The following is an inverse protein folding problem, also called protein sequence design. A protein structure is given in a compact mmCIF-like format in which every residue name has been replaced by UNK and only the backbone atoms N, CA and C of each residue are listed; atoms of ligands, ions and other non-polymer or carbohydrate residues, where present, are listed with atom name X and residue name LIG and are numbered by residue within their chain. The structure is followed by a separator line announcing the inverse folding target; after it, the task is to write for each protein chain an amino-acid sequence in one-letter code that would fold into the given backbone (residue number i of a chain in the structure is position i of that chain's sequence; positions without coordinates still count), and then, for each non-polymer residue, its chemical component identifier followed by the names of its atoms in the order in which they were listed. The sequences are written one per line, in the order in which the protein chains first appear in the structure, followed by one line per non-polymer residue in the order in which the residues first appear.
data_IF_321078951601
#
_entry.id   IF_321078951601
#
_cell.length_a   1.000
_cell.length_b   1.000
_cell.length_c   1.000
_cell.angle_alpha   90.00
_cell.angle_beta   90.00
_cell.angle_gamma   90.00
#
_symmetry.space_group_name_H-M   'P 1'
#
loop_
_entity.id
_entity.type
_entity.pdbx_description
1 polymer ?
#
# COMPACT_ATOMS: atom_id res chain seq x y z
N UNK A 1 -42.85 -11.10 1.14
CA UNK A 1 -42.85 -10.82 2.40
C UNK A 1 -41.16 -9.97 3.09
N UNK A 2 -40.57 -8.87 3.27
CA UNK A 2 -39.33 -8.42 3.37
C UNK A 2 -39.61 -9.09 5.26
N UNK A 3 -38.35 -9.62 5.56
CA UNK A 3 -37.72 -10.61 6.51
C UNK A 3 -37.68 -9.12 7.43
N UNK A 4 -38.35 -8.54 7.98
CA UNK A 4 -38.31 -7.68 8.94
C UNK A 4 -37.44 -7.47 10.12
N UNK A 5 -36.21 -8.45 10.45
CA UNK A 5 -35.60 -8.14 11.37
C UNK A 5 -34.33 -8.41 11.11
N UNK A 6 -34.18 -9.77 10.44
CA UNK A 6 -32.67 -10.53 9.80
C UNK A 6 -31.67 -9.38 9.64
N UNK A 7 -32.46 -8.98 8.46
CA UNK A 7 -31.84 -7.81 7.46
C UNK A 7 -31.06 -6.71 8.06
N UNK A 8 -31.18 -6.33 9.06
CA UNK A 8 -30.55 -4.87 9.73
C UNK A 8 -29.14 -5.44 10.90
N UNK A 9 -29.26 -6.55 11.01
CA UNK A 9 -28.48 -7.11 12.14
C UNK A 9 -27.21 -7.71 11.11
N UNK A 10 -27.77 -7.98 9.99
CA UNK A 10 -26.60 -8.34 8.83
C UNK A 10 -25.77 -7.63 8.70
N UNK A 11 -26.66 -6.37 7.88
CA UNK A 11 -25.85 -5.27 7.38
C UNK A 11 -25.16 -4.44 8.55
N UNK A 12 -25.55 -4.60 10.02
CA UNK A 12 -24.77 -3.93 11.14
C UNK A 12 -23.44 -5.02 11.24
N UNK A 13 -23.25 -6.20 11.31
CA UNK A 13 -21.99 -7.24 11.18
C UNK A 13 -21.31 -6.90 9.86
N UNK A 14 -21.47 -6.58 8.51
CA UNK A 14 -20.84 -6.61 7.29
C UNK A 14 -20.06 -5.01 7.55
N UNK A 15 -20.80 -3.81 8.19
CA UNK A 15 -20.73 -2.56 8.36
C UNK A 15 -19.23 -2.78 9.27
N UNK A 16 -19.63 -3.49 10.39
CA UNK A 16 -18.37 -3.32 11.53
C UNK A 16 -17.15 -4.33 11.12
N UNK A 17 -17.97 -5.15 9.83
CA UNK A 17 -16.29 -5.79 9.48
C UNK A 17 -15.75 -4.75 8.52
N UNK A 18 -16.04 -3.79 7.70
CA UNK A 18 -15.76 -3.18 7.31
C UNK A 18 -14.86 -1.79 7.98
N UNK A 19 -15.57 -1.75 9.35
CA UNK A 19 -14.97 -0.44 10.02
C UNK A 19 -13.66 -1.19 10.43
N UNK A 20 -13.05 -2.76 10.89
CA UNK A 20 -12.22 -2.83 11.06
C UNK A 20 -11.39 -3.03 10.26
N UNK A 21 -11.86 -3.50 8.72
CA UNK A 21 -10.93 -3.35 8.15
C UNK A 21 -10.15 -2.28 7.20
N UNK A 22 -10.98 -1.03 7.47
CA UNK A 22 -10.46 0.05 7.09
C UNK A 22 -9.72 0.92 8.69
N UNK A 23 -9.65 0.49 9.70
CA UNK A 23 -8.52 0.88 11.19
C UNK A 23 -7.49 -0.01 10.90
N UNK A 24 -7.44 -0.83 10.58
CA UNK A 24 -6.45 -1.72 10.32
C UNK A 24 -5.23 -1.39 8.75
N UNK A 25 -6.30 -0.80 7.50
CA UNK A 25 -5.59 -0.56 6.35
C UNK A 25 -5.06 0.72 6.65
N UNK A 26 -5.43 1.80 7.74
CA UNK A 26 -5.10 3.11 7.86
C UNK A 26 -3.82 2.81 8.66
N UNK A 27 -3.61 2.23 9.61
CA UNK A 27 -3.12 1.67 10.93
C UNK A 27 -1.83 1.04 10.11
N UNK A 28 -1.98 0.25 9.10
CA UNK A 28 -1.05 -0.47 7.87
C UNK A 28 0.09 0.86 7.47
N UNK A 29 -0.88 1.76 6.58
CA UNK A 29 -0.60 2.66 5.89
C UNK A 29 0.86 3.38 6.24
N UNK A 30 0.55 4.08 7.81
CA UNK A 30 1.20 4.29 8.62
C UNK A 30 3.16 3.57 9.22
N UNK A 31 2.77 2.58 9.33
CA UNK A 31 3.83 1.60 9.52
C UNK A 31 4.30 1.49 8.38
N UNK A 32 3.94 1.08 7.34
CA UNK A 32 4.67 1.26 5.57
C UNK A 32 5.42 2.69 5.80
N UNK A 33 5.06 3.60 6.11
CA UNK A 33 5.22 4.86 5.63
C UNK A 33 6.46 4.88 6.71
N UNK A 34 6.42 4.52 7.67
CA UNK A 34 7.96 4.15 8.65
C UNK A 34 8.50 3.29 8.64
N UNK A 35 8.52 2.41 8.34
CA UNK A 35 9.05 1.34 7.75
C UNK A 35 10.14 1.70 6.36
N UNK A 36 9.49 2.18 5.53
CA UNK A 36 9.87 2.84 4.20
C UNK A 36 10.54 3.49 4.72
N UNK A 37 10.69 4.87 5.34
CA UNK A 37 11.68 5.87 6.08
C UNK A 37 13.06 5.75 6.83
N UNK A 38 12.27 4.56 7.51
CA UNK A 38 13.82 3.79 8.70
C UNK A 38 14.66 3.09 7.42
N UNK A 39 13.99 2.11 6.38
CA UNK A 39 14.80 1.80 5.46
C UNK A 39 15.50 1.97 5.25
N UNK A 40 14.88 3.20 3.96
CA UNK A 40 15.66 4.11 2.88
C UNK A 40 17.03 4.82 3.95
N UNK A 41 16.68 5.69 4.89
CA UNK A 41 17.30 6.17 5.92
C UNK A 41 18.56 5.75 5.99
N UNK A 42 18.62 4.30 7.01
CA UNK A 42 19.84 3.21 6.77
C UNK A 42 20.40 3.45 5.82
N UNK A 43 19.64 2.57 4.83
CA UNK A 43 20.26 2.11 3.71
C UNK A 43 21.12 3.80 2.69
N UNK A 44 20.71 4.96 2.72
CA UNK A 44 21.53 5.80 2.74
C UNK A 44 22.78 6.32 3.00
N UNK A 45 22.28 6.21 4.88
CA UNK A 45 23.47 6.28 5.90
C UNK A 45 24.74 4.87 5.32
N UNK A 46 24.78 4.19 5.24
CA UNK A 46 25.57 2.90 4.44
C UNK A 46 25.99 3.39 3.42
N UNK A 47 25.39 4.02 2.16
CA UNK A 47 26.51 4.41 1.37
C UNK A 47 26.98 5.25 1.53
N UNK A 48 26.50 6.46 2.20
CA UNK A 48 27.15 7.71 2.66
C UNK A 48 28.85 7.60 3.49
N UNK A 49 28.32 6.34 4.33
CA UNK A 49 29.31 5.78 5.08
C UNK A 49 30.61 5.28 4.47
N UNK A 50 30.03 4.34 3.13
CA UNK A 50 31.29 4.13 2.32
C UNK A 50 31.84 4.87 1.47
N UNK A 51 31.10 6.06 0.95
CA UNK A 51 31.59 7.11 0.24
C UNK A 51 32.46 8.04 1.17
N UNK A 52 32.45 8.12 2.24
CA UNK A 52 33.30 9.37 3.51
C UNK A 52 34.72 8.37 3.62
N UNK A 53 34.38 6.92 4.37
CA UNK A 53 35.54 6.04 3.91
C UNK A 53 36.97 6.44 3.07
N UNK A 54 36.01 6.33 1.64
CA UNK A 54 36.70 5.97 0.58
C UNK A 54 37.34 7.43 0.36
N UNK A 55 36.80 8.45 0.21
CA UNK A 55 37.62 9.79 0.00
C UNK A 55 38.20 9.95 1.76
N UNK A 56 38.25 9.49 2.49
CA UNK A 56 39.14 9.95 3.68
C UNK A 56 40.58 9.05 3.59
N UNK A 57 40.42 7.57 3.39
CA UNK A 57 41.04 7.03 2.57
C UNK A 57 42.12 7.40 1.70
N UNK A 58 41.54 8.29 0.61
CA UNK A 58 42.39 8.43 -0.55
C UNK A 58 42.69 10.21 0.37
N UNK A 59 42.48 10.89 0.80
CA UNK A 59 42.93 11.90 1.40
C UNK A 59 44.63 11.40 2.15
N UNK A 60 44.26 10.55 2.70
CA UNK A 60 45.50 9.74 4.11
C UNK A 60 46.62 9.00 2.89
N UNK A 61 46.05 8.76 2.24
CA UNK A 61 47.05 7.75 0.64
C UNK A 61 47.88 9.25 0.30
N UNK A 62 46.87 10.50 0.10
CA UNK A 62 47.76 11.66 -0.67
C UNK A 62 48.73 12.31 0.63
N UNK A 63 48.24 12.34 1.33
CA UNK A 63 49.18 12.81 2.59
C UNK A 63 50.46 11.91 2.85
N UNK A 64 50.33 10.39 2.99
CA UNK A 64 51.55 9.61 3.01
C UNK A 64 52.57 9.55 1.95
N UNK A 65 51.88 10.26 0.58
CA UNK A 65 52.60 10.28 -0.81
C UNK A 65 53.53 11.65 -0.35
N UNK A 66 53.03 12.64 -0.12
CA UNK A 66 53.55 14.04 0.04
C UNK A 66 54.44 13.97 1.21
N UNK A 67 54.04 13.09 2.42
CA UNK A 67 55.38 13.16 3.50
C UNK A 67 56.16 11.85 2.97
N UNK A 68 56.03 11.12 2.29
CA UNK A 68 57.22 10.42 1.53
C UNK A 68 58.39 11.23 0.60
N UNK A 69 57.73 12.10 -0.07
CA UNK A 69 58.58 12.97 -1.09
C UNK A 69 59.29 13.68 -0.36
N UNK A 70 58.83 14.71 0.80
CA UNK A 70 58.96 15.28 1.73
C UNK A 70 60.57 14.86 2.26
N UNK A 71 60.36 13.44 3.03
CA UNK A 71 61.24 12.68 3.62
C UNK A 71 62.40 12.73 2.65
N UNK A 72 62.19 12.15 1.15
CA UNK A 72 62.63 11.60 0.12
C UNK A 72 63.76 13.09 -0.18
N UNK A 73 63.10 14.11 -0.16
CA UNK A 73 64.06 15.44 -0.25
C UNK A 73 64.92 15.65 0.37
N UNK A 74 64.17 15.94 1.92
CA UNK A 74 64.94 15.81 2.99
C UNK A 74 66.46 14.47 3.07
N UNK A 75 66.17 13.95 3.15
CA UNK A 75 67.65 12.58 3.16
C UNK A 75 68.07 13.24 1.52
N UNK A 76 68.13 13.11 0.45
CA UNK A 76 68.43 13.97 -0.74
C UNK A 76 69.44 15.16 0.08
N UNK A 77 69.06 16.47 0.91
CA UNK A 77 69.59 17.28 1.24
C UNK A 77 70.59 16.96 1.77
N UNK A 78 70.02 16.42 3.56
CA UNK A 78 71.16 15.46 4.23
C UNK A 78 72.37 14.79 3.54
N UNK A 79 72.18 13.88 2.79
CA UNK A 79 73.60 13.48 1.86
C UNK A 79 74.23 14.24 1.33
N UNK A 80 73.51 15.87 0.64
CA UNK A 80 74.53 16.41 0.19
C UNK A 80 75.20 16.92 1.50
N UNK A 81 74.72 17.50 2.39
CA UNK A 81 75.20 18.63 4.06
C UNK A 81 76.01 17.34 4.39
N UNK A 82 75.95 15.59 4.69
CA UNK A 82 76.87 14.99 5.05
C UNK A 82 78.36 14.36 4.67
N UNK A 83 78.28 14.68 3.41
CA UNK A 83 79.28 14.90 2.85
C UNK A 83 80.53 16.01 3.50
N UNK A 84 79.43 17.15 3.86
CA UNK A 84 80.18 18.00 4.29
C UNK A 84 80.76 18.34 5.86
N UNK A 85 80.35 17.88 6.18
CA UNK A 85 80.78 17.86 8.07
C UNK A 85 79.95 16.69 9.37
N UNK A 86 80.80 16.11 9.77
CA UNK A 86 80.83 14.96 10.74
C UNK A 86 81.04 15.74 12.06
N UNK A 87 79.93 15.98 12.74
CA UNK A 87 79.86 15.70 14.43
C UNK A 87 78.35 16.15 15.27
N UNK A 88 78.49 15.22 15.89
CA UNK A 88 77.71 15.88 17.64
C UNK A 88 76.44 15.30 17.62
N UNK A 89 76.02 14.13 18.69
CA UNK A 89 74.75 14.01 19.24
C UNK A 89 74.06 14.82 20.40
N UNK A 90 73.03 14.65 20.90
CA UNK A 90 72.70 15.15 22.10
C UNK A 90 71.20 14.45 22.42
N UNK A 91 71.12 13.60 23.46
CA UNK A 91 69.96 13.23 23.99
C UNK A 91 68.85 14.41 24.21
N UNK A 92 67.30 13.79 24.45
CA UNK A 92 66.22 14.02 25.42
C UNK A 92 65.36 13.64 25.65
N UNK A 93 64.62 12.76 25.99
CA UNK A 93 63.27 12.72 27.04
C UNK A 93 62.34 13.67 26.83
N UNK A 94 61.23 13.46 27.47
CA UNK A 94 60.40 12.48 27.70
C UNK A 94 58.68 12.58 27.66
N UNK A 95 57.74 11.79 28.23
CA UNK A 95 56.57 11.75 28.14
C UNK A 95 55.60 12.71 28.15
N UNK A 96 54.34 12.73 27.85
CA UNK A 96 52.42 13.41 28.37
C UNK A 96 51.68 12.79 28.56
N UNK A 97 50.89 12.62 29.07
CA UNK A 97 49.77 11.92 29.03
C UNK A 97 48.46 12.78 29.01
N UNK A 98 47.97 12.07 27.57
CA UNK A 98 46.44 13.27 27.23
C UNK A 98 45.65 12.70 27.63
N UNK A 99 44.57 13.13 28.33
CA UNK A 99 42.91 12.49 28.95
C UNK A 99 41.84 13.13 27.73
N UNK A 100 40.82 12.23 27.86
CA UNK A 100 39.82 12.01 26.76
C UNK A 100 39.72 13.38 26.16
N UNK A 101 39.32 14.59 26.90
CA UNK A 101 39.27 15.95 26.32
C UNK A 101 40.11 16.64 25.02
N UNK A 102 41.69 16.56 25.13
CA UNK A 102 42.25 16.76 23.81
C UNK A 102 41.83 15.36 22.97
N UNK A 103 41.20 14.40 23.01
CA UNK A 103 41.05 13.31 21.70
C UNK A 103 39.62 14.37 21.26
N UNK A 104 38.96 14.87 21.47
CA UNK A 104 38.18 15.73 20.32
C UNK A 104 38.33 17.19 20.29
N UNK A 105 39.20 17.50 21.18
CA UNK A 105 40.05 18.93 20.20
C UNK A 105 40.40 19.10 19.39
N UNK A 106 41.16 17.61 19.47
CA UNK A 106 42.09 17.84 17.42
C UNK A 106 40.98 16.96 16.47
N UNK A 107 40.09 16.75 16.44
CA UNK A 107 39.75 15.82 15.07
C UNK A 107 39.15 17.20 14.49
N UNK A 108 39.42 16.32 13.22
CA UNK A 108 38.62 17.36 11.85
C UNK A 108 37.16 17.04 12.14
N UNK A 109 36.47 18.11 11.55
CA UNK A 109 34.97 17.93 11.42
C UNK A 109 34.99 16.35 10.51
N UNK A 110 35.39 15.97 9.54
CA UNK A 110 35.52 14.46 8.44
C UNK A 110 35.63 13.28 9.63
N UNK A 111 36.67 13.79 10.15
CA UNK A 111 36.94 12.39 11.22
C UNK A 111 35.82 12.30 12.13
N UNK A 112 35.13 13.65 12.53
CA UNK A 112 33.80 13.12 13.54
C UNK A 112 32.53 13.10 12.91
N UNK A 113 32.61 13.06 11.27
CA UNK A 113 31.46 12.72 11.17
C UNK A 113 31.78 11.34 10.43
N UNK A 114 33.13 11.11 10.70
CA UNK A 114 33.33 9.41 9.92
C UNK A 114 33.12 8.44 11.50
N UNK A 115 32.98 8.83 12.36
CA UNK A 115 32.84 8.28 13.73
C UNK A 115 31.46 9.11 14.30
N UNK A 116 30.59 9.51 13.85
CA UNK A 116 29.04 9.52 14.31
C UNK A 116 28.25 9.06 13.24
N UNK A 117 28.24 8.76 11.94
CA UNK A 117 27.66 7.73 11.03
C UNK A 117 27.48 6.34 11.34
N UNK A 118 28.28 5.56 11.49
CA UNK A 118 28.03 4.67 12.57
C UNK A 118 27.59 4.20 13.71
N UNK A 119 27.23 5.84 14.25
CA UNK A 119 26.51 5.64 15.82
C UNK A 119 25.00 6.07 15.24
N UNK A 120 25.34 6.72 14.71
CA UNK A 120 23.17 6.85 13.65
C UNK A 120 22.95 5.68 13.35
N UNK A 121 23.30 4.99 12.54
CA UNK A 121 23.25 3.69 12.08
C UNK A 121 23.08 2.33 12.92
N UNK A 122 23.73 2.54 13.84
CA UNK A 122 23.40 1.41 14.87
C UNK A 122 22.42 2.08 15.72
N UNK A 123 21.92 3.11 16.26
CA UNK A 123 20.61 4.12 16.98
C UNK A 123 19.18 3.28 15.51
N UNK A 124 19.70 3.84 14.81
CA UNK A 124 18.58 3.11 13.90
C UNK A 124 18.28 2.21 13.52
N UNK A 125 19.40 0.99 13.25
CA UNK A 125 18.95 -0.36 13.77
C UNK A 125 18.25 -0.69 14.92
N UNK A 126 18.82 -0.33 16.28
CA UNK A 126 18.29 -0.47 16.94
C UNK A 126 16.64 0.12 17.21
N UNK A 127 16.48 1.21 16.67
CA UNK A 127 15.07 1.39 16.66
C UNK A 127 13.78 0.91 15.71
N UNK A 128 14.76 0.27 14.67
CA UNK A 128 13.92 -0.80 13.72
C UNK A 128 13.54 -1.76 14.46
N UNK A 129 14.34 -2.34 15.16
CA UNK A 129 14.44 -3.73 15.75
C UNK A 129 13.67 -3.45 17.21
N UNK A 130 13.44 -2.33 17.71
CA UNK A 130 12.22 -2.01 18.87
C UNK A 130 10.81 -1.74 18.52
N UNK A 131 10.76 -0.54 17.42
CA UNK A 131 9.49 -0.24 16.91
C UNK A 131 9.21 -1.69 15.98
N UNK A 132 9.75 -2.37 15.04
CA UNK A 132 9.58 -3.51 14.30
C UNK A 132 8.17 -3.12 13.13
N UNK A 133 8.26 -1.91 12.51
CA UNK A 133 7.66 -1.62 11.62
C UNK A 133 6.66 -2.27 10.36
N UNK A 134 7.68 -2.98 10.19
CA UNK A 134 7.39 -3.77 8.92
C UNK A 134 7.05 -4.95 9.00
N UNK A 135 6.70 -6.02 10.20
CA UNK A 135 6.02 -6.68 10.82
C UNK A 135 4.57 -6.46 10.91
N UNK A 136 4.42 -4.80 11.77
CA UNK A 136 3.26 -4.46 11.97
C UNK A 136 2.30 -4.37 10.89
N UNK A 137 3.21 -3.57 9.40
CA UNK A 137 2.56 -3.21 8.54
C UNK A 137 2.15 -4.44 8.26
N UNK A 138 2.78 -5.25 8.06
CA UNK A 138 2.47 -7.09 7.27
C UNK A 138 1.95 -7.53 7.94
N UNK A 139 1.12 -7.57 9.09
CA UNK A 139 0.22 -7.96 9.99
C UNK A 139 -0.90 -7.49 9.78
N UNK A 140 -1.18 -6.16 10.07
CA UNK A 140 -2.36 -5.14 9.73
C UNK A 140 -2.79 -5.32 7.99
N UNK A 141 -2.04 -4.97 7.38
CA UNK A 141 -2.33 -5.45 5.62
C UNK A 141 -2.82 -6.33 5.14
N UNK A 142 -2.23 -7.23 5.76
CA UNK A 142 -2.58 -9.02 5.87
C UNK A 142 -4.38 -9.39 6.20
N UNK A 143 -4.28 -8.97 7.22
CA UNK A 143 -5.78 -9.04 8.58
C UNK A 143 -6.33 -8.33 7.63
N UNK A 144 -6.64 -7.10 7.31
CA UNK A 144 -7.16 -5.88 6.32
C UNK A 144 -7.63 -6.55 5.27
N UNK A 145 -6.90 -7.54 4.17
CA UNK A 145 -7.77 -8.16 3.40
C UNK A 145 -8.21 -9.47 3.48
N UNK A 146 -7.88 -10.17 4.63
CA UNK A 146 -8.76 -11.57 5.01
C UNK A 146 -9.82 -11.01 5.59
N UNK A 147 -10.46 -9.75 6.60
CA UNK A 147 -11.61 -9.81 6.22
C UNK A 147 -12.07 -9.42 5.03
N UNK A 148 -11.64 -8.67 3.88
CA UNK A 148 -12.45 -7.94 2.61
C UNK A 148 -12.71 -9.85 1.95
N UNK A 149 -12.23 -10.56 2.05
CA UNK A 149 -12.01 -11.72 1.48
C UNK A 149 -13.31 -12.29 2.38
N UNK A 150 -13.41 -12.07 3.63
CA UNK A 150 -14.79 -12.67 4.54
C UNK A 150 -15.85 -12.23 3.97
N UNK A 151 -15.95 -10.93 3.85
CA UNK A 151 -16.58 -10.01 4.09
C UNK A 151 -17.59 -10.49 2.34
N UNK A 152 -16.72 -10.50 1.36
CA UNK A 152 -17.60 -10.76 -0.32
C UNK A 152 -17.72 -12.24 0.14
N UNK A 153 -17.50 -13.47 0.70
CA UNK A 153 -17.68 -14.84 0.57
C UNK A 153 -19.32 -14.45 1.83
N UNK A 154 -19.03 -13.91 2.51
CA UNK A 154 -20.49 -13.68 3.82
C UNK A 154 -21.54 -13.31 2.52
N UNK A 155 -21.22 -12.32 1.87
CA UNK A 155 -22.32 -11.39 1.20
C UNK A 155 -22.53 -12.51 -0.18
N UNK A 156 -21.92 -12.67 -0.81
CA UNK A 156 -21.82 -14.05 -1.84
C UNK A 156 -22.81 -15.54 -1.43
N UNK A 157 -22.91 -15.52 -0.16
CA UNK A 157 -23.42 -16.77 0.65
C UNK A 157 -22.64 -17.96 0.04
N UNK A 158 -21.24 -17.79 0.15
CA UNK A 158 -20.84 -18.62 -0.55
C UNK A 158 -19.31 -19.56 0.60
N UNK A 159 -19.05 -20.85 0.71
CA UNK A 159 -18.34 -21.79 1.62
C UNK A 159 -18.81 -21.93 2.99
N UNK A 160 -18.20 -21.23 4.03
CA UNK A 160 -18.55 -21.91 5.23
C UNK A 160 -19.90 -20.20 5.65
N UNK A 161 -20.03 -20.05 4.87
CA UNK A 161 -21.28 -19.03 4.70
C UNK A 161 -22.63 -19.33 3.52
N UNK A 162 -22.47 -20.49 3.31
CA UNK A 162 -23.84 -21.37 2.42
C UNK A 162 -24.68 -21.25 3.65
N UNK A 163 -26.07 -20.85 3.18
CA UNK A 163 -27.35 -21.11 3.98
C UNK A 163 -27.79 -22.04 4.39
N UNK A 164 -27.26 -23.10 3.13
CA UNK A 164 -28.11 -24.12 2.56
C UNK A 164 -27.55 -25.53 3.63
N UNK A 165 -28.03 -26.05 4.75
CA UNK A 165 -27.71 -26.79 5.85
C UNK A 165 -27.13 -27.98 4.88
N UNK A 166 -25.82 -28.40 5.35
CA UNK A 166 -25.39 -29.67 4.67
C UNK A 166 -26.55 -31.31 5.09
N UNK A 167 -26.23 -32.11 4.14
CA UNK A 167 -27.09 -33.39 4.70
C UNK A 167 -26.64 -33.79 6.19
N UNK A 168 -28.04 -34.05 6.55
CA UNK A 168 -27.67 -34.12 8.03
C UNK A 168 -26.77 -35.82 8.16
N UNK A 169 -25.79 -35.88 9.20
CA UNK A 169 -25.65 -36.76 9.85
C UNK A 169 -27.09 -38.35 10.11
N UNK A 170 -26.06 -39.31 9.92
CA UNK A 170 -27.04 -40.66 10.42
C UNK A 170 -27.63 -40.41 11.65
N UNK A 171 -29.51 -39.66 11.73
CA UNK A 171 -29.60 -39.70 13.07
C UNK A 171 -29.48 -38.26 14.17
N UNK A 172 -29.33 -37.50 13.15
CA UNK A 172 -29.58 -35.74 13.49
C UNK A 172 -30.46 -35.23 12.80
N UNK A 173 -31.44 -34.44 13.50
CA UNK A 173 -32.53 -33.76 12.98
C UNK A 173 -32.12 -32.71 12.08
N UNK A 174 -32.41 -32.44 10.99
CA UNK A 174 -32.14 -31.46 10.18
C UNK A 174 -32.82 -30.09 10.76
N UNK A 175 -31.36 -29.33 10.92
CA UNK A 175 -31.46 -27.99 11.17
C UNK A 175 -32.10 -27.12 10.48
N UNK A 176 -33.29 -26.28 11.48
CA UNK A 176 -34.01 -25.31 10.72
C UNK A 176 -33.16 -24.25 9.98
N UNK A 177 -33.54 -23.55 8.78
CA UNK A 177 -32.93 -22.56 7.96
C UNK A 177 -32.96 -21.38 8.88
N UNK A 178 -33.68 -21.02 9.67
CA UNK A 178 -33.16 -19.44 10.37
C UNK A 178 -32.21 -20.06 11.69
N UNK A 179 -32.52 -21.48 12.02
CA UNK A 179 -31.02 -21.77 13.14
C UNK A 179 -29.64 -21.37 11.92
N UNK A 180 -29.57 -21.73 10.82
CA UNK A 180 -28.54 -22.01 9.80
C UNK A 180 -28.41 -20.45 9.20
N UNK A 181 -29.03 -19.62 9.23
CA UNK A 181 -28.62 -18.58 8.84
C UNK A 181 -27.96 -17.48 10.41
N UNK A 182 -28.88 -17.50 11.59
CA UNK A 182 -27.98 -17.32 12.88
C UNK A 182 -26.53 -17.72 13.09
N UNK A 183 -26.57 -18.73 12.70
CA UNK A 183 -24.58 -19.80 12.73
C UNK A 183 -24.14 -19.31 11.82
N UNK A 184 -24.54 -18.89 10.55
CA UNK A 184 -23.54 -18.43 9.67
C UNK A 184 -23.08 -17.02 9.83
N UNK A 185 -24.05 -16.66 10.22
CA UNK A 185 -24.10 -15.00 11.25
C UNK A 185 -22.81 -15.28 12.37
N UNK A 186 -23.28 -15.53 13.06
CA UNK A 186 -22.18 -15.75 13.84
C UNK A 186 -20.79 -16.14 14.07
N UNK A 187 -20.60 -17.73 12.70
CA UNK A 187 -19.56 -17.59 12.25
C UNK A 187 -18.59 -16.59 11.88
N UNK A 188 -19.24 -15.65 10.87
CA UNK A 188 -18.57 -14.83 9.77
C UNK A 188 -18.33 -13.97 11.34
N UNK A 189 -18.82 -13.25 12.58
CA UNK A 189 -18.72 -12.04 12.93
C UNK A 189 -17.34 -13.02 13.92
N UNK A 190 -17.34 -13.95 14.35
CA UNK A 190 -16.37 -15.24 15.06
C UNK A 190 -14.76 -15.05 14.35
N UNK A 191 -15.21 -15.10 12.71
CA UNK A 191 -13.94 -15.11 12.22
C UNK A 191 -13.45 -13.52 11.97
N UNK A 192 -14.18 -12.70 11.26
CA UNK A 192 -13.59 -11.38 11.24
C UNK A 192 -13.51 -10.56 12.58
N UNK A 193 -13.77 -11.66 13.76
CA UNK A 193 -13.30 -10.71 15.07
C UNK A 193 -11.95 -11.64 15.46
N UNK A 194 -11.48 -12.89 15.23
CA UNK A 194 -10.37 -13.40 15.47
C UNK A 194 -9.24 -12.84 14.52
N UNK A 195 -9.35 -12.71 13.27
CA UNK A 195 -8.49 -11.91 12.18
C UNK A 195 -8.21 -10.66 12.88
N UNK A 196 -8.93 -10.32 13.31
CA UNK A 196 -8.92 -8.70 13.91
C UNK A 196 -8.07 -8.56 15.13
N UNK A 197 -8.52 -9.63 16.24
CA UNK A 197 -7.89 -9.71 17.64
C UNK A 197 -6.77 -10.03 17.27
N UNK A 198 -6.61 -11.34 16.57
CA UNK A 198 -4.88 -11.78 15.90
C UNK A 198 -4.13 -10.46 15.54
N UNK A 199 -4.56 -9.74 14.43
CA UNK A 199 -3.99 -8.56 13.99
C UNK A 199 -3.31 -7.54 15.17
N UNK A 200 -4.00 -7.27 16.21
CA UNK A 200 -3.72 -6.54 17.25
C UNK A 200 -2.88 -7.05 18.04
N UNK A 201 -3.56 -8.38 18.82
CA UNK A 201 -2.40 -8.98 19.78
C UNK A 201 -1.03 -9.33 19.64
N UNK A 202 -0.71 -9.84 18.46
CA UNK A 202 0.45 -10.46 17.66
C UNK A 202 1.40 -9.47 17.53
N UNK A 203 1.29 -8.23 16.72
CA UNK A 203 2.54 -7.62 16.48
C UNK A 203 2.03 -6.03 16.92
N UNK A 204 0.90 -5.94 17.05
CA UNK A 204 0.56 -4.45 17.12
C UNK A 204 0.88 -3.78 18.35
N UNK A 205 0.57 -5.17 19.58
CA UNK A 205 0.37 -5.07 20.68
C UNK A 205 2.27 -4.78 21.86
N UNK A 206 3.04 -5.12 21.06
CA UNK A 206 4.20 -5.21 21.24
C UNK A 206 5.61 -3.58 21.16
N UNK A 207 4.47 -3.07 21.03
CA UNK A 207 5.18 -1.36 21.13
C UNK A 207 4.17 -0.18 20.37
N UNK A 208 3.24 -0.44 20.69
CA UNK A 208 2.58 0.58 20.41
C UNK A 208 0.93 0.34 20.48
N UNK A 209 -0.20 1.34 20.88
CA UNK A 209 -1.78 0.96 20.51
C UNK A 209 -1.99 0.95 18.90
N UNK A 210 -3.28 0.41 18.20
CA UNK A 210 -3.38 0.79 17.08
C UNK A 210 -4.36 2.23 17.25
N UNK A 211 -4.06 3.00 16.36
CA UNK A 211 -4.86 4.28 16.39
C UNK A 211 -6.51 3.87 16.03
N UNK A 212 -7.30 4.29 16.55
CA UNK A 212 -8.89 4.24 15.96
C UNK A 212 -8.73 5.72 14.86
N UNK A 213 -8.88 5.58 13.94
CA UNK A 213 -8.60 6.88 13.33
C UNK A 213 -10.39 7.54 13.23
N UNK A 214 -10.70 8.38 12.16
CA UNK A 214 -11.60 8.85 12.33
C UNK A 214 -13.16 7.65 11.68
N UNK A 215 -12.87 6.91 10.75
CA UNK A 215 -13.64 6.04 10.36
C UNK A 215 -14.02 4.66 11.81
N UNK A 216 -13.36 4.65 12.23
CA UNK A 216 -13.46 3.61 13.04
C UNK A 216 -14.25 4.01 14.69
N UNK A 217 -14.33 5.46 14.37
CA UNK A 217 -15.53 6.21 15.32
C UNK A 217 -16.61 6.75 15.09
N UNK A 218 -16.97 5.95 13.80
CA UNK A 218 -18.44 6.52 13.04
C UNK A 218 -19.54 5.61 13.75
N UNK A 219 -20.13 5.84 14.24
CA UNK A 219 -21.51 4.87 14.64
C UNK A 219 -22.16 4.88 12.89
N UNK A 220 -22.05 2.97 13.30
CA UNK A 220 -23.05 2.39 12.12
C UNK A 220 -24.70 2.13 12.32
N UNK A 221 -24.81 2.24 13.27
CA UNK A 221 -26.32 2.57 14.53
C UNK A 221 -27.25 3.29 13.68
N UNK A 222 -26.45 4.89 13.69
CA UNK A 222 -27.60 5.92 13.36
C UNK A 222 -27.58 6.31 11.81
N UNK A 223 -28.06 6.22 11.00
CA UNK A 223 -28.30 6.56 9.99
C UNK A 223 -27.69 7.09 9.32
N UNK A 224 -27.69 8.61 10.03
CA UNK A 224 -26.92 9.52 9.35
C UNK A 224 -25.35 9.97 9.08
N UNK A 225 -24.88 8.87 10.43
CA UNK A 225 -23.25 8.86 10.27
C UNK A 225 -23.12 7.43 9.43
N UNK A 226 -24.45 6.38 9.58
CA UNK A 226 -23.91 5.36 8.28
C UNK A 226 -23.62 5.86 6.70
N UNK A 227 -24.59 6.64 6.07
CA UNK A 227 -24.27 7.26 5.02
C UNK A 227 -23.24 7.94 4.67
N UNK A 228 -22.64 8.67 5.38
CA UNK A 228 -21.23 9.00 5.46
C UNK A 228 -20.48 8.06 5.91
N UNK A 229 -20.43 7.36 6.13
CA UNK A 229 -19.65 6.19 6.63
C UNK A 229 -19.80 5.34 5.06
N UNK A 230 -20.58 4.91 4.49
CA UNK A 230 -20.85 4.02 3.38
C UNK A 230 -20.48 5.04 1.87
N UNK A 231 -20.37 6.32 1.76
CA UNK A 231 -19.99 6.86 1.08
C UNK A 231 -18.21 7.05 1.36
N UNK A 232 -17.74 7.34 2.65
CA UNK A 232 -16.29 7.03 2.73
C UNK A 232 -15.49 5.65 2.47
N UNK A 233 -16.83 4.67 2.76
CA UNK A 233 -16.42 3.34 2.29
C UNK A 233 -15.94 3.14 0.69
N UNK A 234 -16.94 3.81 -0.18
CA UNK A 234 -16.84 3.66 -1.61
C UNK A 234 -15.55 3.75 -1.71
N UNK A 235 -15.31 5.39 -1.44
CA UNK A 235 -14.25 6.19 -1.61
C UNK A 235 -12.59 5.34 -1.46
N UNK A 236 -12.63 4.61 -0.09
CA UNK A 236 -12.00 3.53 0.42
C UNK A 236 -11.81 2.86 -1.03
N UNK A 237 -12.80 2.00 -1.07
CA UNK A 237 -12.63 0.78 -1.71
C UNK A 237 -12.20 0.81 -3.40
N UNK A 238 -13.09 1.67 -4.06
CA UNK A 238 -12.39 2.77 -5.12
C UNK A 238 -10.87 2.96 -5.21
N UNK A 239 -10.21 3.21 -4.24
CA UNK A 239 -8.88 3.88 -4.46
C UNK A 239 -8.02 2.86 -3.77
N UNK A 240 -8.26 2.27 -2.75
CA UNK A 240 -7.57 1.06 -2.12
C UNK A 240 -7.82 -0.16 -2.74
N UNK A 241 -8.65 -0.56 -2.70
CA UNK A 241 -8.62 -2.21 -3.31
C UNK A 241 -8.72 -2.42 -4.99
N UNK A 242 -9.39 -1.28 -5.43
CA UNK A 242 -8.77 -0.81 -7.09
C UNK A 242 -8.20 -0.18 -7.68
N UNK A 243 -7.64 0.53 -6.96
CA UNK A 243 -6.66 1.72 -7.19
C UNK A 243 -6.85 2.33 -8.46
N UNK A 244 -8.39 2.58 -8.63
CA UNK A 244 -8.88 3.75 -8.95
C UNK A 244 -8.61 4.89 -8.37
N UNK A 245 -7.65 6.13 -9.38
CA UNK A 245 -7.44 7.19 -9.16
C UNK A 245 -8.87 7.99 -8.43
N UNK A 246 -8.40 8.04 -7.62
CA UNK A 246 -10.35 9.02 -6.80
C UNK A 246 -10.86 9.90 -7.72
N UNK A 247 -11.95 9.48 -8.06
CA UNK A 247 -12.40 10.82 -9.13
C UNK A 247 -12.61 11.86 -8.66
N UNK A 248 -11.69 12.78 -9.27
CA UNK A 248 -11.67 13.97 -8.69
C UNK A 248 -13.43 14.44 -7.97
N UNK A 249 -14.18 14.59 -7.27
CA UNK A 249 -15.42 14.60 -6.84
C UNK A 249 -16.02 15.88 -7.66
N UNK A 250 -16.40 15.64 -8.81
CA UNK A 250 -17.00 16.25 -9.64
C UNK A 250 -18.69 17.19 -9.13
N UNK A 251 -18.73 16.94 -8.11
CA UNK A 251 -20.34 17.01 -7.22
C UNK A 251 -19.62 18.79 -6.44
N UNK A 252 -18.17 18.58 -6.61
CA UNK A 252 -17.90 20.08 -5.99
C UNK A 252 -17.63 20.96 -7.23
N UNK A 253 -18.55 21.89 -7.57
CA UNK A 253 -18.20 22.43 -8.73
C UNK A 253 -16.88 23.43 -8.75
N UNK A 254 -16.35 23.15 -9.77
CA UNK A 254 -15.17 23.61 -10.09
C UNK A 254 -15.46 25.54 -10.09
N UNK A 255 -14.03 25.83 -9.83
CA UNK A 255 -13.27 27.24 -9.76
C UNK A 255 -14.57 27.93 -10.85
N UNK A 256 -14.52 27.28 -11.97
CA UNK A 256 -15.30 27.87 -13.48
C UNK A 256 -16.55 27.54 -13.41
N UNK A 257 -16.94 26.42 -12.62
CA UNK A 257 -18.47 25.62 -12.13
C UNK A 257 -19.13 26.73 -11.55
N UNK A 258 -18.37 27.43 -10.79
CA UNK A 258 -19.26 27.71 -9.59
C UNK A 258 -19.32 29.48 -10.62
N UNK A 259 -17.89 29.83 -11.10
CA UNK A 259 -18.69 31.02 -12.21
C UNK A 259 -19.86 31.11 -12.89
N UNK A 260 -20.11 29.79 -13.73
CA UNK A 260 -21.16 29.60 -14.23
C UNK A 260 -22.32 29.19 -13.84
N UNK A 261 -22.34 29.04 -12.81
CA UNK A 261 -23.56 29.05 -11.55
C UNK A 261 -23.47 30.49 -10.83
N UNK A 262 -22.98 31.11 -10.63
CA UNK A 262 -23.02 32.05 -10.28
C UNK A 262 -23.68 33.49 -11.33
N UNK A 263 -23.16 33.54 -12.88
CA UNK A 263 -23.54 33.70 -13.95
C UNK A 263 -24.94 33.39 -14.34
N UNK A 264 -25.45 32.11 -14.13
CA UNK A 264 -26.83 31.64 -14.49
C UNK A 264 -27.42 31.98 -13.57
N UNK A 265 -27.13 32.03 -12.13
CA UNK A 265 -28.14 32.60 -11.12
C UNK A 265 -28.41 34.16 -11.22
N UNK A 266 -27.18 34.91 -11.85
CA UNK A 266 -27.59 36.25 -12.23
C UNK A 266 -28.60 36.40 -13.37
N UNK A 267 -28.54 35.28 -14.52
CA UNK A 267 -28.98 35.72 -15.72
C UNK A 267 -30.67 35.16 -15.04
N UNK A 268 -30.67 34.08 -14.51
CA UNK A 268 -32.34 33.96 -14.04
C UNK A 268 -32.83 35.17 -13.24
N UNK A 269 -32.29 35.50 -12.38
CA UNK A 269 -32.27 36.85 -11.64
C UNK A 269 -32.74 38.31 -12.21
N UNK A 270 -32.13 37.85 -13.43
CA UNK A 270 -32.73 39.32 -14.47
C UNK A 270 -33.60 39.39 -15.21
N UNK A 271 -33.80 37.47 -15.39
CA UNK A 271 -34.76 37.55 -16.52
C UNK A 271 -36.09 37.82 -15.55
N UNK A 272 -36.09 36.66 -14.11
CA UNK A 272 -37.17 37.50 -13.48
C UNK A 272 -37.45 38.54 -13.25
N UNK A 273 -36.49 39.33 -13.45
CA UNK A 273 -36.83 40.90 -13.19
C UNK A 273 -37.29 41.46 -14.32
N UNK A 274 -37.32 41.39 -15.39
CA UNK A 274 -37.73 41.52 -16.71
C UNK A 274 -38.81 41.13 -16.90
N UNK A 275 -39.05 39.80 -16.68
CA UNK A 275 -40.52 39.46 -16.44
C UNK A 275 -41.38 40.25 -15.94
N UNK A 276 -40.88 40.37 -14.53
CA UNK A 276 -42.03 40.68 -13.48
C UNK A 276 -42.33 42.81 -14.25
N UNK A 277 -41.19 43.27 -15.04
CA UNK A 277 -41.00 44.41 -15.57
C UNK A 277 -42.19 44.58 -16.98
N UNK A 278 -42.10 43.09 -17.91
CA UNK A 278 -42.93 42.61 -18.92
C UNK A 278 -44.33 42.62 -18.74
N UNK A 279 -44.97 42.24 -17.59
CA UNK A 279 -45.94 41.79 -16.92
C UNK A 279 -46.32 43.11 -16.41
N UNK A 280 -46.15 44.24 -16.19
CA UNK A 280 -46.51 45.84 -15.50
C UNK A 280 -46.17 46.25 -16.73
N UNK A 281 -46.21 46.13 -17.79
CA UNK A 281 -45.97 46.36 -19.18
C UNK A 281 -46.90 46.31 -20.29
N UNK A 282 -47.84 45.31 -20.12
CA UNK A 282 -48.74 44.40 -20.55
C UNK A 282 -48.56 43.80 -21.84
N UNK A 283 -49.28 42.26 -21.28
CA UNK A 283 -48.61 41.23 -22.38
C UNK A 283 -49.16 41.03 -23.64
N UNK A 284 -47.96 40.78 -24.64
CA UNK A 284 -48.17 40.18 -25.86
C UNK A 284 -46.73 39.46 -25.96
N UNK A 285 -46.00 39.09 -25.43
CA UNK A 285 -45.11 38.17 -25.34
C UNK A 285 -44.58 36.66 -24.99
N UNK A 286 -45.50 36.54 -24.35
CA UNK A 286 -45.51 34.93 -23.56
C UNK A 286 -45.37 33.72 -24.84
N UNK A 287 -46.73 34.43 -25.92
CA UNK A 287 -47.08 33.20 -26.88
C UNK A 287 -45.82 32.55 -27.54
N UNK A 288 -44.85 33.29 -27.81
CA UNK A 288 -43.51 32.98 -28.67
C UNK A 288 -42.47 32.16 -28.01
N UNK A 289 -42.35 32.38 -26.51
CA UNK A 289 -41.71 31.43 -25.96
C UNK A 289 -41.94 29.71 -26.11
N UNK A 290 -43.29 29.75 -25.63
CA UNK A 290 -43.65 28.67 -25.34
C UNK A 290 -43.47 27.34 -26.64
N UNK A 291 -43.32 28.34 -28.06
CA UNK A 291 -43.12 27.51 -28.73
C UNK A 291 -41.60 26.88 -29.20
N UNK A 292 -40.89 27.62 -28.60
CA UNK A 292 -39.73 27.10 -29.18
C UNK A 292 -39.22 26.03 -28.18
N UNK A 293 -39.35 25.44 -27.14
CA UNK A 293 -38.92 24.16 -26.24
C UNK A 293 -40.01 23.00 -26.57
N UNK A 294 -39.15 22.36 -27.67
CA UNK A 294 -39.88 21.13 -28.13
C UNK A 294 -39.72 20.11 -27.14
N UNK A 295 -41.24 19.61 -26.14
CA UNK A 295 -40.71 18.45 -25.31
C UNK A 295 -40.50 17.09 -25.83
N UNK A 296 -40.13 17.40 -27.13
CA UNK A 296 -40.30 15.39 -27.50
C UNK A 296 -38.82 14.95 -27.65
N UNK A 297 -37.81 16.00 -27.27
CA UNK A 297 -36.34 15.36 -27.45
C UNK A 297 -35.88 15.12 -26.38
N UNK A 298 -36.77 15.33 -25.18
CA UNK A 298 -36.44 15.08 -23.81
C UNK A 298 -36.82 14.12 -22.96
N UNK A 299 -37.62 12.95 -23.73
CA UNK A 299 -37.91 11.37 -23.63
C UNK A 299 -37.39 10.44 -24.07
N UNK A 300 -36.43 10.27 -25.09
CA UNK A 300 -35.50 9.54 -25.96
C UNK A 300 -33.92 9.24 -25.17
N UNK A 301 -33.55 10.22 -24.37
CA UNK A 301 -32.26 10.27 -23.60
C UNK A 301 -32.94 9.95 -22.34
N UNK A 302 -33.71 9.84 -21.27
CA UNK A 302 -34.39 9.39 -20.25
C UNK A 302 -34.61 7.59 -19.89
N UNK A 303 -34.62 7.28 -21.03
CA UNK A 303 -34.63 5.60 -20.97
C UNK A 303 -33.55 5.36 -21.42
N UNK A 304 -32.76 5.34 -21.73
CA UNK A 304 -31.51 5.07 -22.24
C UNK A 304 -30.49 5.59 -20.62
N UNK A 305 -30.66 5.91 -19.97
CA UNK A 305 -30.18 6.72 -18.39
C UNK A 305 -30.13 5.63 -18.01
N UNK A 306 -31.78 5.06 -17.86
CA UNK A 306 -32.25 4.43 -16.86
C UNK A 306 -31.65 2.84 -17.08
N UNK A 307 -31.83 2.30 -18.17
CA UNK A 307 -31.42 0.90 -18.67
C UNK A 307 -29.89 0.97 -18.14
N UNK A 308 -29.03 1.86 -18.30
CA UNK A 308 -27.57 1.73 -17.86
C UNK A 308 -27.66 2.64 -16.12
N UNK A 309 -28.75 2.15 -15.23
CA UNK A 309 -28.49 2.08 -13.95
C UNK A 309 -26.97 1.06 -13.59
N UNK A 310 -25.65 1.89 -13.71
CA UNK A 310 -24.95 0.96 -13.34
C UNK A 310 -25.08 0.00 -12.14
N UNK A 311 -24.90 -1.08 -12.50
CA UNK A 311 -24.84 -2.32 -11.06
C UNK A 311 -23.91 -1.26 -9.79
N UNK A 312 -24.55 -0.63 -9.17
CA UNK A 312 -23.32 -0.44 -8.00
C UNK A 312 -23.39 -1.01 -7.31
N UNK A 313 -22.67 -1.62 -6.22
CA UNK A 313 -22.41 -2.46 -5.39
C UNK A 313 -22.72 -1.07 -4.06
N UNK A 314 -23.59 -1.58 -3.42
CA UNK A 314 -23.64 -1.02 -1.72
C UNK A 314 -23.13 -1.51 -0.70
N UNK A 315 -22.14 -2.15 -0.41
CA UNK A 315 -21.56 -2.93 -0.05
C UNK A 315 -22.13 -3.07 2.02
N UNK A 316 -23.33 -3.52 1.62
CA UNK A 316 -23.68 -3.78 3.20
C UNK A 316 -24.96 -4.81 2.58
N UNK A 317 -25.69 -5.17 1.21
CA UNK A 317 -26.67 -6.35 1.43
C UNK A 317 -26.12 -7.71 0.76
N UNK A 318 -27.05 -8.16 0.88
CA UNK A 318 -26.21 -9.79 -0.51
C UNK A 318 -25.78 -9.23 -1.74
N UNK A 319 -25.04 -9.86 -1.86
CA UNK A 319 -24.14 -9.45 -3.20
C UNK A 319 -25.17 -10.61 -4.36
N UNK A 320 -25.77 -10.12 -5.43
CA UNK A 320 -25.29 -11.40 -6.75
C UNK A 320 -24.28 -11.30 -7.77
N UNK A 321 -24.03 -12.71 -7.95
CA UNK A 321 -22.97 -12.83 -8.64
C UNK A 321 -22.59 -11.75 -9.82
N UNK A 322 -23.41 -11.92 -10.51
CA UNK A 322 -23.58 -10.69 -11.78
C UNK A 322 -22.94 -9.01 -11.11
N UNK A 323 -23.31 -8.16 -9.57
CA UNK A 323 -22.78 -7.58 -9.32
C UNK A 323 -21.39 -7.49 -8.86
N UNK A 324 -21.35 -9.11 -8.33
CA UNK A 324 -19.62 -9.33 -8.22
C UNK A 324 -18.51 -9.05 -9.15
N UNK A 325 -19.33 -10.12 -10.11
CA UNK A 325 -18.15 -10.08 -11.08
C UNK A 325 -18.05 -8.20 -11.88
N UNK A 326 -19.41 -7.86 -11.88
CA UNK A 326 -19.03 -6.07 -12.75
C UNK A 326 -18.28 -5.57 -11.78
N UNK A 327 -18.67 -5.28 -10.30
CA UNK A 327 -18.35 -4.71 -9.35
C UNK A 327 -16.60 -4.59 -8.26
N UNK A 328 -16.33 -6.05 -8.56
CA UNK A 328 -15.27 -6.82 -8.07
C UNK A 328 -14.29 -7.20 -9.14
N UNK A 329 -14.39 -8.25 -9.58
CA UNK A 329 -13.50 -9.05 -10.42
C UNK A 329 -12.84 -8.07 -11.44
N UNK A 330 -14.13 -7.68 -12.74
CA UNK A 330 -13.41 -6.55 -12.79
C UNK A 330 -12.28 -5.66 -13.03
N UNK A 331 -12.95 -5.20 -11.59
CA UNK A 331 -12.52 -3.68 -11.35
C UNK A 331 -10.30 -4.38 -11.00
N UNK A 332 -10.60 -5.08 -10.54
CA UNK A 332 -9.56 -5.67 -10.10
C UNK A 332 -8.70 -6.12 -11.26
N UNK A 333 -8.95 -6.69 -12.03
CA UNK A 333 -8.56 -7.39 -13.14
C UNK A 333 -7.77 -6.14 -13.62
N UNK A 334 -8.56 -4.81 -14.36
CA UNK A 334 -8.14 -3.30 -14.93
C UNK A 334 -7.15 -3.03 -14.14
N UNK A 335 -6.80 -3.20 -12.44
CA UNK A 335 -5.88 -3.01 -11.40
C UNK A 335 -4.96 -3.64 -11.65
N UNK A 336 -4.62 -4.83 -11.80
CA UNK A 336 -3.90 -5.82 -11.88
C UNK A 336 -2.67 -5.22 -13.96
N UNK A 337 -3.63 -5.08 -14.63
CA UNK A 337 -3.23 -4.78 -15.74
C UNK A 337 -2.37 -3.70 -15.79
N UNK A 338 -2.80 -2.81 -14.94
CA UNK A 338 -1.91 -1.32 -14.75
C UNK A 338 -1.10 -1.21 -14.06
N UNK A 339 -0.91 -2.39 -13.61
CA UNK A 339 0.02 -2.36 -12.12
C UNK A 339 1.25 -3.16 -12.29
N UNK A 340 0.72 -4.44 -13.35
CA UNK A 340 1.85 -5.35 -13.85
C UNK A 340 3.48 -4.19 -14.42
N UNK A 341 2.90 -3.44 -15.61
CA UNK A 341 4.00 -2.84 -15.90
C UNK A 341 4.67 -1.83 -15.33
N UNK A 342 4.20 -1.08 -14.39
CA UNK A 342 4.78 -0.46 -13.45
C UNK A 342 5.79 -1.27 -12.59
N UNK A 343 5.30 -2.20 -11.65
CA UNK A 343 6.02 -3.42 -11.58
C UNK A 343 7.47 -3.83 -11.88
N UNK A 344 7.63 -4.23 -13.49
CA UNK A 344 8.32 -4.62 -14.35
C UNK A 344 9.28 -3.28 -14.63
N UNK A 345 8.91 -2.87 -14.20
CA UNK A 345 9.93 -0.83 -15.05
C UNK A 345 10.50 -0.66 -13.53
N UNK A 346 10.14 -0.99 -12.90
CA UNK A 346 10.83 -0.66 -11.59
C UNK A 346 11.80 -1.32 -10.85
N UNK A 347 11.29 -2.85 -11.15
CA UNK A 347 12.72 -3.80 -11.44
C UNK A 347 13.03 -3.68 -12.06
N UNK A 348 13.55 -3.62 -13.47
CA UNK A 348 14.48 -3.33 -14.50
C UNK A 348 15.39 -2.34 -14.18
N UNK A 349 14.65 -1.13 -13.64
CA UNK A 349 14.89 0.14 -13.77
C UNK A 349 16.23 -0.52 -11.94
N UNK A 350 15.90 -1.16 -11.08
CA UNK A 350 17.05 -0.99 -10.04
C UNK A 350 17.93 -2.16 -10.70
N UNK A 351 17.25 -2.93 -11.48
CA UNK A 351 18.20 -3.98 -11.97
C UNK A 351 19.29 -3.18 -12.45
N UNK A 352 19.37 -2.60 -13.85
CA UNK A 352 19.97 -1.76 -14.58
C UNK A 352 20.86 -1.00 -13.71
N UNK A 353 20.54 -0.31 -12.69
CA UNK A 353 21.36 0.44 -11.31
C UNK A 353 22.51 -0.13 -10.77
N UNK A 354 21.58 -1.77 -10.69
CA UNK A 354 22.94 -2.62 -10.26
C UNK A 354 24.15 -2.89 -10.89
N UNK A 355 23.76 -3.68 -11.99
CA UNK A 355 24.43 -3.47 -13.40
C UNK A 355 25.72 -2.79 -13.44
N UNK A 356 24.75 -1.40 -13.91
CA UNK A 356 25.85 0.00 -14.54
C UNK A 356 26.84 -0.22 -13.38
N UNK A 357 26.54 0.14 -11.64
CA UNK A 357 27.33 0.18 -10.80
C UNK A 357 28.40 -1.14 -10.73
N UNK A 358 28.34 -2.24 -11.29
CA UNK A 358 29.19 -3.62 -11.46
C UNK A 358 30.57 -3.17 -12.32
N UNK A 359 29.46 -2.44 -13.66
CA UNK A 359 30.17 -2.72 -14.37
C UNK A 359 31.07 -1.43 -14.52
N UNK A 360 31.18 -0.25 -13.42
CA UNK A 360 31.30 1.02 -13.46
C UNK A 360 32.70 0.61 -12.49
N UNK A 361 32.86 0.21 -11.30
CA UNK A 361 33.77 -0.77 -10.83
C UNK A 361 34.92 -1.50 -11.85
N UNK A 362 34.32 -2.94 -12.42
CA UNK A 362 35.08 -3.36 -13.20
C UNK A 362 36.12 -2.51 -13.89
N UNK A 363 35.21 -1.41 -14.83
CA UNK A 363 36.10 0.01 -15.66
C UNK A 363 37.32 0.41 -14.34
N UNK A 364 37.07 0.71 -13.39
CA UNK A 364 37.78 1.49 -12.66
C UNK A 364 38.62 0.80 -11.80
N UNK A 365 38.87 -0.30 -11.48
CA UNK A 365 39.30 -1.40 -11.35
C UNK A 365 40.84 -1.81 -12.64
N UNK A 366 40.32 -1.66 -13.92
CA UNK A 366 41.23 -1.89 -14.75
C UNK A 366 41.92 -0.38 -15.13
N UNK A 367 41.02 0.62 -14.63
CA UNK A 367 42.01 1.80 -14.58
C UNK A 367 42.66 2.27 -13.28
N UNK A 368 43.28 1.59 -12.58
CA UNK A 368 43.83 1.18 -11.36
C UNK A 368 43.48 2.38 -10.75
N UNK A 369 42.33 2.97 -10.87
CA UNK A 369 41.13 3.97 -9.74
C UNK A 369 40.57 2.68 -8.80
N UNK A 370 41.48 1.78 -8.11
CA UNK A 370 41.00 0.20 -7.73
C UNK A 370 40.04 1.35 -6.10
N UNK A 371 40.66 2.46 -5.07
CA UNK A 371 39.99 3.12 -4.41
C UNK A 371 38.33 3.35 -4.73
N UNK A 372 37.63 3.21 -5.80
CA UNK A 372 36.85 4.08 -6.13
C UNK A 372 35.82 2.64 -6.39
N UNK A 373 36.61 1.30 -6.58
CA UNK A 373 35.62 0.24 -7.11
C UNK A 373 34.78 -0.03 -5.47
N UNK A 374 35.08 0.13 -4.11
CA UNK A 374 34.15 -0.04 -2.81
C UNK A 374 33.24 0.72 -3.53
N UNK A 375 32.69 2.09 -3.33
CA UNK A 375 31.64 3.10 -3.85
C UNK A 375 31.15 2.45 -4.61
N UNK A 376 31.20 1.76 -5.86
CA UNK A 376 30.26 1.02 -7.00
C UNK A 376 29.53 -0.23 -6.09
N UNK A 377 30.81 -1.08 -5.62
CA UNK A 377 29.88 -1.94 -4.89
C UNK A 377 29.19 -1.42 -4.21
N UNK A 378 29.11 -0.68 -2.86
CA UNK A 378 27.89 -0.49 -1.91
C UNK A 378 26.38 0.29 -2.80
N UNK A 379 27.11 1.00 -3.92
CA UNK A 379 25.78 1.25 -4.69
C UNK A 379 24.79 0.12 -5.21
N UNK A 380 25.47 -1.16 -5.41
CA UNK A 380 24.77 -1.84 -6.36
C UNK A 380 24.48 -3.10 -5.18
N UNK A 381 25.05 -3.41 -4.40
CA UNK A 381 24.10 -3.78 -3.12
C UNK A 381 23.59 -3.23 -2.70
N UNK A 382 23.63 -2.21 -2.36
CA UNK A 382 22.21 -1.19 -2.13
C UNK A 382 21.33 -0.94 -2.95
N UNK A 383 21.27 -1.22 -4.39
CA UNK A 383 20.08 -1.36 -5.20
C UNK A 383 19.32 -2.89 -4.66
N UNK A 384 20.12 -3.96 -4.88
CA UNK A 384 19.85 -5.30 -4.79
C UNK A 384 18.80 -5.18 -2.93
N UNK A 385 19.46 -4.54 -2.22
CA UNK A 385 19.11 -4.40 -1.04
C UNK A 385 17.51 -3.95 -1.10
N UNK A 386 17.33 -2.93 -1.64
CA UNK A 386 15.85 -2.56 -1.89
C UNK A 386 14.95 -3.48 -2.24
N UNK A 387 15.38 -4.13 -3.93
CA UNK A 387 14.76 -4.66 -4.46
C UNK A 387 14.10 -5.82 -3.34
N UNK A 388 15.12 -6.40 -2.64
CA UNK A 388 14.77 -7.47 -1.99
C UNK A 388 13.75 -7.17 -0.42
N UNK A 389 14.22 -5.57 0.07
CA UNK A 389 12.90 -5.25 0.96
C UNK A 389 11.62 -4.73 0.47
N UNK A 390 11.50 -4.65 -0.80
CA UNK A 390 10.15 -4.28 -0.94
C UNK A 390 9.62 -5.73 -2.30
N UNK A 391 10.24 -6.45 -1.66
CA UNK A 391 9.78 -8.14 -2.70
C UNK A 391 9.18 -7.49 -4.38
N UNK A 392 10.16 -6.60 -4.70
CA UNK A 392 9.56 -6.66 -5.99
C UNK A 392 9.57 -8.12 -7.15
N UNK A 393 10.53 -9.19 -7.14
CA UNK A 393 10.83 -9.71 -7.56
C UNK A 393 8.82 -11.01 -7.58
N UNK A 394 9.02 -11.10 -6.34
CA UNK A 394 7.84 -12.17 -5.91
C UNK A 394 6.85 -11.41 -6.05
N UNK A 395 7.00 -9.70 -5.72
CA UNK A 395 5.02 -9.23 -6.64
C UNK A 395 5.32 -8.92 -8.04
N UNK A 396 6.06 -9.13 -8.84
CA UNK A 396 5.49 -9.14 -10.00
C UNK A 396 4.94 -10.24 -10.50
N UNK A 397 5.41 -11.44 -9.96
CA UNK A 397 5.44 -12.93 -10.47
C UNK A 397 3.92 -13.25 -9.89
N UNK A 398 3.88 -12.69 -8.49
CA UNK A 398 2.04 -13.09 -7.87
C UNK A 398 1.40 -12.01 -8.62
N UNK A 399 1.80 -10.57 -9.28
CA UNK A 399 1.06 -10.11 -10.04
C UNK A 399 0.18 -10.71 -11.12
N UNK A 400 1.47 -11.31 -12.15
CA UNK A 400 1.14 -12.07 -12.96
C UNK A 400 0.26 -12.90 -13.15
N UNK A 401 0.63 -13.73 -12.27
CA UNK A 401 -0.39 -14.58 -11.96
C UNK A 401 -1.75 -14.93 -11.39
N UNK A 402 -1.97 -13.68 -10.26
CA UNK A 402 -3.15 -13.06 -9.90
C UNK A 402 -4.05 -12.41 -11.10
N UNK A 403 -3.33 -11.22 -12.26
CA UNK A 403 -3.94 -11.28 -13.35
C UNK A 403 -4.59 -12.27 -14.57
N UNK A 404 -3.43 -13.33 -14.50
CA UNK A 404 -3.65 -14.62 -15.51
C UNK A 404 -5.16 -15.25 -14.52
N UNK A 405 -5.08 -15.63 -13.48
CA UNK A 405 -6.32 -16.27 -12.68
C UNK A 405 -7.59 -15.61 -12.92
N UNK A 406 -7.60 -13.87 -12.77
CA UNK A 406 -8.36 -13.11 -13.04
C UNK A 406 -9.04 -13.30 -14.07
N UNK A 407 -8.81 -13.12 -15.09
CA UNK A 407 -8.64 -12.69 -16.73
C UNK A 407 -9.19 -14.26 -16.90
N UNK A 408 -8.81 -15.33 -16.80
CA UNK A 408 -9.12 -16.58 -16.72
C UNK A 408 -10.51 -16.51 -16.33
N UNK A 409 -10.68 -16.77 -15.59
CA UNK A 409 -12.15 -16.67 -14.55
C UNK A 409 -13.34 -15.25 -15.29
N UNK A 410 -12.92 -14.27 -15.90
CA UNK A 410 -13.81 -13.55 -16.56
C UNK A 410 -13.99 -14.16 -17.96
N UNK A 411 -13.04 -15.00 -18.62
CA UNK A 411 -12.99 -15.60 -19.74
C UNK A 411 -14.21 -16.58 -19.08
N UNK A 412 -14.23 -17.42 -18.46
CA UNK A 412 -14.76 -18.94 -18.20
C UNK A 412 -16.43 -18.25 -18.11
N UNK A 413 -16.51 -17.23 -17.06
CA UNK A 413 -17.80 -16.71 -16.20
C UNK A 413 -18.80 -16.04 -17.89
N UNK A 414 -17.66 -15.60 -18.56
CA UNK A 414 -18.68 -15.14 -20.12
C UNK A 414 -18.46 -16.34 -20.65
N UNK A 415 -18.02 -17.55 -20.26
CA UNK A 415 -18.40 -18.61 -21.45
C UNK A 415 -20.10 -19.12 -20.77
N UNK A 416 -20.20 -18.71 -19.68
CA UNK A 416 -21.46 -19.70 -19.41
C UNK A 416 -22.66 -19.12 -19.44
N UNK A 417 -23.82 -20.02 -19.70
CA UNK A 417 -25.01 -20.30 -19.86
C UNK A 417 -25.57 -18.85 -18.62
N UNK A 418 -26.57 -18.40 -19.07
CA UNK A 418 -27.24 -17.57 -17.66
C UNK A 418 -27.67 -18.18 -16.88
N UNK A 419 -28.56 -19.99 -17.26
CA UNK A 419 -28.25 -20.83 -15.75
C UNK A 419 -26.97 -20.95 -15.18
N UNK A 420 -26.79 -21.36 -15.53
CA UNK A 420 -24.85 -21.88 -14.97
C UNK A 420 -24.68 -21.10 -14.00
N UNK A 421 -24.44 -19.46 -14.38
CA UNK A 421 -24.00 -18.72 -13.63
C UNK A 421 -24.75 -18.09 -12.50
N UNK A 422 -26.12 -19.19 -11.97
CA UNK A 422 -26.69 -18.85 -10.75
C UNK A 422 -26.05 -20.00 -10.42
N UNK A 423 -25.87 -20.94 -10.89
CA UNK A 423 -25.40 -22.02 -9.84
C UNK A 423 -24.47 -21.64 -8.36
N UNK A 424 -24.74 -22.33 -7.44
CA UNK A 424 -23.90 -22.28 -6.49
C UNK A 424 -21.98 -22.47 -5.98
N UNK A 425 -21.80 -23.49 -7.20
CA UNK A 425 -20.70 -23.53 -7.44
C UNK A 425 -19.57 -22.61 -8.25
N UNK A 426 -20.92 -22.19 -9.30
CA UNK A 426 -19.80 -21.44 -9.94
C UNK A 426 -19.96 -20.13 -8.63
N UNK A 427 -20.47 -19.39 -7.71
CA UNK A 427 -20.38 -18.48 -7.11
C UNK A 427 -19.23 -18.29 -6.33
N UNK A 428 -19.16 -19.99 -5.81
CA UNK A 428 -17.38 -20.53 -5.14
C UNK A 428 -16.54 -20.78 -5.91
N UNK A 429 -16.36 -20.36 -7.20
CA UNK A 429 -15.24 -20.55 -7.89
C UNK A 429 -14.93 -19.11 -7.92
N UNK A 430 -15.94 -18.31 -8.52
CA UNK A 430 -15.55 -16.77 -8.59
C UNK A 430 -14.78 -16.22 -7.49
N UNK A 431 -15.53 -16.53 -6.27
CA UNK A 431 -15.47 -15.72 -4.85
C UNK A 431 -13.88 -16.57 -4.46
N UNK A 432 -13.57 -17.92 -4.38
CA UNK A 432 -12.28 -18.02 -4.30
C UNK A 432 -10.96 -17.87 -5.08
N UNK A 433 -11.64 -18.35 -6.62
CA UNK A 433 -10.14 -17.96 -7.62
C UNK A 433 -10.07 -16.13 -7.40
N UNK A 434 -10.68 -14.92 -7.43
CA UNK A 434 -10.54 -13.95 -6.92
C UNK A 434 -10.01 -13.50 -6.07
N UNK A 435 -10.86 -13.89 -4.79
CA UNK A 435 -10.06 -13.14 -3.49
C UNK A 435 -9.15 -14.02 -2.81
N UNK A 436 -8.45 -15.33 -3.91
CA UNK A 436 -7.20 -15.81 -3.53
C UNK A 436 -6.11 -15.43 -3.95
N UNK A 437 -6.73 -15.01 -5.38
CA UNK A 437 -5.76 -13.64 -6.30
C UNK A 437 -5.29 -12.06 -5.66
N UNK A 438 -6.63 -11.98 -4.58
CA UNK A 438 -6.10 -10.78 -3.70
C UNK A 438 -4.93 -11.19 -2.47
N UNK A 439 -5.23 -11.87 -2.28
CA UNK A 439 -4.91 -12.47 -0.78
C UNK A 439 -2.91 -12.71 -1.26
N UNK A 440 -2.96 -13.41 -2.39
CA UNK A 440 -2.00 -14.19 -2.82
C UNK A 440 -0.58 -12.84 -3.14
N UNK A 441 -1.26 -11.94 -3.67
CA UNK A 441 -0.42 -10.48 -4.18
C UNK A 441 -0.56 -9.76 -2.46
N UNK A 442 -1.38 -9.97 -1.47
CA UNK A 442 -0.89 -9.29 -0.64
C UNK A 442 0.03 -9.88 0.26
N UNK A 443 -0.09 -11.28 -0.19
CA UNK A 443 1.25 -12.42 0.37
C UNK A 443 2.72 -11.95 -0.01
N UNK A 444 2.83 -11.81 -1.25
CA UNK A 444 4.01 -11.46 -2.18
C UNK A 444 4.42 -10.56 -1.24
N UNK A 445 3.38 -9.42 -1.46
CA UNK A 445 3.79 -7.94 -0.94
C UNK A 445 4.36 -7.90 1.07
N UNK A 446 3.21 -8.89 1.52
CA UNK A 446 3.83 -8.50 3.35
C UNK A 446 4.80 -9.73 3.63
N UNK A 447 5.21 -10.83 2.59
CA UNK A 447 5.91 -11.88 2.89
C UNK A 447 5.12 -13.02 4.14
N UNK A 448 4.05 -12.73 4.66
CA UNK A 448 3.25 -13.47 5.48
C UNK A 448 2.48 -14.29 4.43
N UNK A 449 1.79 -15.70 5.25
CA UNK A 449 1.11 -16.46 4.30
C UNK A 449 -0.81 -16.01 4.57
N UNK A 450 -1.45 -16.16 4.02
CA UNK A 450 -2.81 -15.48 4.20
C UNK A 450 -3.52 -16.69 4.78
N UNK A 451 -3.31 -17.27 6.14
CA UNK A 451 -3.45 -18.35 6.81
C UNK A 451 -4.81 -17.92 7.93
N UNK A 452 -5.86 -18.11 8.22
CA UNK A 452 -6.68 -17.71 9.10
C UNK A 452 -6.30 -18.23 10.60
N UNK A 453 -6.61 -17.24 11.35
CA UNK A 453 -5.90 -17.54 12.39
C UNK A 453 -6.62 -19.01 13.51
N UNK A 454 -7.71 -19.51 12.86
CA UNK A 454 -8.68 -20.28 13.79
C UNK A 454 -8.00 -21.63 12.74
N UNK A 455 -7.58 -21.77 11.33
CA UNK A 455 -7.71 -22.46 10.80
C UNK A 455 -6.50 -23.59 11.13
N UNK A 456 -6.64 -24.45 12.12
CA UNK A 456 -5.26 -25.27 12.61
C UNK A 456 -5.13 -26.04 11.61
N UNK A 457 -3.62 -26.35 11.59
CA UNK A 457 -3.32 -27.48 10.50
C UNK A 457 -3.94 -28.84 10.76
N UNK A 458 -4.62 -29.08 10.40
CA UNK A 458 -5.63 -30.38 10.26
C UNK A 458 -5.11 -31.43 9.54
N UNK A 459 -3.98 -31.06 8.74
CA UNK A 459 -3.15 -31.91 7.55
C UNK A 459 -2.22 -32.31 7.23
N UNK A 460 -1.20 -32.21 9.07
CA UNK A 460 -0.11 -32.47 9.05
C UNK A 460 0.91 -33.97 9.12
N UNK A 461 -0.37 -35.13 9.36
CA UNK A 461 -0.13 -36.63 9.76
C UNK A 461 -0.45 -37.75 9.44
N UNK A 462 -1.70 -37.69 8.44
CA UNK A 462 -2.24 -39.12 7.58
C UNK A 462 -1.79 -39.53 6.62
N UNK A 463 -0.89 -38.75 5.89
CA UNK A 463 -0.40 -39.34 4.67
C UNK A 463 1.25 -39.58 4.33
N UNK A 464 2.06 -40.52 5.42
CA UNK A 464 3.50 -41.23 5.83
C UNK A 464 3.37 -42.42 5.91
#
# INVERSE_FOLDING_TARGET
MPELGLGEAEILCILTAWKRHMTLMENAKKYEQMADGIQILLYGVGVLTTILAVMFSLEAAAADKAAALEAQAAAAADRMLSEAGNASSGDGEDAGGGGLDGLIAGMTPLELVMVMLPIISTLLGTVRSKVRPREKWSTCLMAAYQIVDQIYKYRLRTDAYDPTPPPPEEGEEPIPPKVMQTKVRENFVETTKSIYTFAVSTEVSKGGALRIGKMGRKDTQNEGERTEFLAELRKHVDTRLFGMEPTKDKSKPTRKEKRIMQKTERIQAALAAASAAAEAAGGQLMSAVEEAIDPSKKEEDKDKEEETIAMYDDFQSVLDIDVYMECRVRPIAAYLEKRAPVMSSRFNASEAVSLAANTVGAVLAVLSYAEWVAMTVAVATNAIALQDYFFIPRQLEEANRAFNDVHGLITWWDSLSLVQKKTPSVKRRCANTCETAVLGLCSARTGIAASLPNQKEEGGDDDA
#
